data_IF_617530596589
#
_entry.id   IF_617530596589
#
_cell.length_a   1.000
_cell.length_b   1.000
_cell.length_c   1.000
_cell.angle_alpha   90.00
_cell.angle_beta   90.00
_cell.angle_gamma   90.00
#
_symmetry.space_group_name_H-M   'P 1'
#
loop_
_entity.id
_entity.type
_entity.pdbx_description
1 polymer ?
#
# COMPACT_ATOMS: atom_id res chain seq x y z
N UNK A 1 -2.76 -4.12 -32.52
CA UNK A 1 -3.11 -3.42 -31.52
C UNK A 1 -4.42 -3.49 -30.69
N UNK A 2 -3.92 -4.41 -29.83
CA UNK A 2 -4.83 -5.09 -28.79
C UNK A 2 -5.55 -3.84 -28.01
N UNK A 3 -7.03 -3.55 -28.14
CA UNK A 3 -8.31 -3.02 -27.59
C UNK A 3 -7.80 -3.77 -26.38
N UNK A 4 -7.59 -3.35 -24.95
CA UNK A 4 -8.05 -4.35 -24.10
C UNK A 4 -9.54 -3.09 -23.33
N UNK A 5 -10.38 -3.02 -23.87
CA UNK A 5 -11.61 -2.85 -23.10
C UNK A 5 -11.67 -4.20 -22.12
N UNK A 6 -11.32 -3.91 -20.83
CA UNK A 6 -11.20 -4.54 -19.49
C UNK A 6 -13.00 -3.57 -19.03
N UNK A 7 -13.92 -3.73 -19.69
CA UNK A 7 -15.11 -3.39 -18.74
C UNK A 7 -15.76 -4.95 -18.25
N UNK A 8 -15.20 -5.04 -16.70
CA UNK A 8 -16.11 -5.74 -16.23
C UNK A 8 -17.02 -5.36 -15.14
N UNK A 9 -17.89 -4.71 -15.14
CA UNK A 9 -18.93 -4.88 -14.29
C UNK A 9 -19.14 -6.23 -13.99
N UNK A 10 -18.72 -6.92 -13.32
CA UNK A 10 -19.38 -8.33 -12.80
C UNK A 10 -19.25 -7.34 -10.90
N UNK A 11 -20.05 -6.35 -10.40
CA UNK A 11 -20.01 -5.74 -9.28
C UNK A 11 -20.76 -6.19 -8.34
N UNK A 12 -21.96 -6.68 -9.49
CA UNK A 12 -23.54 -6.60 -8.47
C UNK A 12 -23.70 -8.05 -7.96
N UNK A 13 -22.93 -9.12 -8.45
CA UNK A 13 -22.76 -10.62 -8.01
C UNK A 13 -21.50 -11.48 -7.93
N UNK A 14 -20.21 -11.09 -7.79
CA UNK A 14 -19.04 -11.55 -7.78
C UNK A 14 -18.54 -11.60 -6.14
N UNK A 15 -18.16 -12.34 -5.60
CA UNK A 15 -17.88 -12.46 -4.35
C UNK A 15 -16.15 -11.77 -3.90
N UNK A 16 -15.27 -11.44 -5.37
CA UNK A 16 -14.65 -10.45 -5.22
C UNK A 16 -13.90 -10.65 -6.30
N UNK A 17 -13.29 -9.62 -6.45
CA UNK A 17 -12.23 -9.08 -7.94
C UNK A 17 -10.87 -9.43 -7.71
N UNK A 18 -10.73 -9.50 -8.66
CA UNK A 18 -9.02 -9.88 -8.95
C UNK A 18 -8.62 -8.75 -10.40
N UNK A 19 -7.59 -8.14 -9.96
CA UNK A 19 -7.35 -7.12 -10.74
C UNK A 19 -5.86 -6.77 -11.76
N UNK A 20 -5.93 -6.79 -12.49
CA UNK A 20 -4.50 -7.15 -13.42
C UNK A 20 -3.63 -5.11 -13.57
N UNK A 21 -3.17 -4.88 -14.19
CA UNK A 21 -2.66 -3.68 -14.55
C UNK A 21 -3.81 -2.67 -15.25
N UNK A 22 -3.73 -1.12 -14.69
CA UNK A 22 -3.80 -0.02 -15.41
C UNK A 22 -3.76 0.76 -15.68
N UNK A 23 -3.11 1.52 -16.84
CA UNK A 23 -2.17 2.98 -17.39
C UNK A 23 -1.87 2.76 -18.23
N UNK A 24 -1.26 4.00 -18.83
CA UNK A 24 -0.48 2.83 -19.88
C UNK A 24 0.25 4.68 -20.87
N UNK A 25 1.35 4.54 -21.25
CA UNK A 25 1.80 6.25 -22.34
C UNK A 25 0.65 6.77 -23.06
N UNK A 26 -0.48 5.81 -23.85
CA UNK A 26 -1.52 6.11 -24.70
C UNK A 26 -2.72 7.34 -23.67
N UNK A 27 -3.13 7.43 -22.66
CA UNK A 27 -3.63 8.41 -22.23
C UNK A 27 -3.45 9.57 -21.24
N UNK A 28 -1.92 9.42 -21.27
CA UNK A 28 -1.49 10.76 -20.62
C UNK A 28 -1.88 11.54 -19.69
N UNK A 29 -2.07 13.12 -19.65
CA UNK A 29 -2.68 13.59 -18.56
C UNK A 29 -4.00 14.13 -19.53
N UNK A 30 -4.42 13.43 -20.37
CA UNK A 30 -5.67 13.66 -20.58
C UNK A 30 -6.91 13.99 -20.15
N UNK A 31 -8.43 14.42 -20.28
CA UNK A 31 -9.44 14.50 -19.20
C UNK A 31 -10.02 13.08 -18.92
N UNK A 32 -9.94 12.15 -19.87
CA UNK A 32 -9.77 10.75 -19.26
C UNK A 32 -8.97 9.96 -19.19
N UNK A 33 -8.67 9.36 -18.25
CA UNK A 33 -7.45 8.65 -17.41
C UNK A 33 -7.44 7.41 -16.97
N UNK A 34 -7.36 6.21 -17.55
CA UNK A 34 -7.48 4.82 -16.87
C UNK A 34 -7.47 4.50 -15.36
N UNK A 35 -6.96 5.47 -14.87
CA UNK A 35 -6.74 5.64 -13.17
C UNK A 35 -7.88 6.45 -12.53
N UNK A 36 -8.59 7.25 -13.39
CA UNK A 36 -10.06 7.46 -12.79
C UNK A 36 -11.29 6.23 -12.86
N UNK A 37 -11.11 5.35 -13.50
CA UNK A 37 -12.02 4.38 -13.76
C UNK A 37 -11.84 3.53 -12.58
N UNK A 38 -10.53 3.05 -11.76
CA UNK A 38 -9.87 2.98 -10.93
C UNK A 38 -10.43 3.32 -9.66
N UNK A 39 -10.15 4.82 -9.04
CA UNK A 39 -10.64 5.38 -8.08
C UNK A 39 -11.99 5.15 -7.87
N UNK A 40 -13.12 5.29 -9.13
CA UNK A 40 -14.49 5.09 -8.81
C UNK A 40 -14.74 3.82 -8.62
N UNK A 41 -14.28 2.80 -8.91
CA UNK A 41 -14.59 1.03 -8.99
C UNK A 41 -14.22 0.82 -7.14
N UNK A 42 -13.03 1.55 -6.88
CA UNK A 42 -12.77 0.92 -5.47
C UNK A 42 -13.90 1.76 -4.51
N UNK A 43 -14.37 3.06 -4.86
CA UNK A 43 -15.74 3.60 -4.07
C UNK A 43 -16.74 3.18 -4.37
N UNK A 44 -16.91 2.50 -5.18
CA UNK A 44 -18.61 1.83 -5.64
C UNK A 44 -18.18 0.32 -5.15
N UNK A 45 -16.86 -0.23 -5.20
CA UNK A 45 -17.39 -1.43 -4.29
C UNK A 45 -17.12 -1.12 -2.81
N UNK A 46 -17.20 -0.05 -2.30
CA UNK A 46 -16.03 0.76 -0.77
C UNK A 46 -14.81 -0.11 -0.10
N UNK A 47 -14.33 -0.71 -1.13
CA UNK A 47 -12.95 -1.63 -0.34
C UNK A 47 -12.23 0.39 0.27
N UNK A 48 -12.73 0.96 1.23
CA UNK A 48 -11.83 1.74 1.72
C UNK A 48 -10.83 1.32 2.17
N UNK A 49 -10.03 -0.11 2.51
CA UNK A 49 -8.94 -0.37 3.34
C UNK A 49 -8.18 -0.88 2.37
N UNK A 50 -7.26 -0.70 1.86
CA UNK A 50 -5.36 -1.32 1.12
C UNK A 50 -4.47 -1.95 2.48
N UNK A 51 -4.39 -3.07 2.38
CA UNK A 51 -3.22 -3.60 2.91
C UNK A 51 -2.32 -3.76 2.27
N UNK A 52 -0.94 -3.62 2.53
CA UNK A 52 0.47 -4.04 1.96
C UNK A 52 1.12 -4.23 2.85
N UNK A 53 1.29 -5.64 2.81
CA UNK A 53 2.35 -5.99 3.49
C UNK A 53 4.01 -6.08 3.18
N UNK A 54 4.57 -5.37 4.12
CA UNK A 54 6.25 -5.37 3.89
C UNK A 54 7.01 -5.99 5.32
N UNK A 55 7.57 -7.31 4.14
CA UNK A 55 8.07 -8.44 4.82
C UNK A 55 9.57 -8.81 3.55
N UNK A 56 10.51 -9.21 4.21
CA UNK A 56 11.39 -10.36 3.28
C UNK A 56 10.68 -11.78 2.99
N UNK A 57 10.32 -12.25 2.04
CA UNK A 57 9.96 -13.52 1.65
C UNK A 57 10.39 -14.79 2.00
N UNK A 58 11.93 -14.49 1.57
CA UNK A 58 12.75 -14.93 2.13
C UNK A 58 14.14 -14.44 2.60
N UNK A 59 15.44 -14.73 3.43
CA UNK A 59 16.38 -14.11 3.85
C UNK A 59 16.69 -13.78 3.39
N UNK A 60 17.66 -14.66 2.27
CA UNK A 60 18.16 -14.32 1.08
C UNK A 60 17.79 -13.12 0.22
N UNK A 61 16.85 -12.83 0.22
CA UNK A 61 16.73 -11.24 -0.32
C UNK A 61 16.84 -10.30 0.23
N UNK A 62 17.18 -10.12 1.74
CA UNK A 62 17.59 -9.05 2.31
C UNK A 62 18.59 -8.52 1.76
N UNK A 63 19.98 -9.42 1.35
CA UNK A 63 20.96 -8.67 0.74
C UNK A 63 20.60 -7.92 -0.47
N UNK A 64 19.38 -7.75 -1.43
CA UNK A 64 19.14 -7.12 -2.31
C UNK A 64 18.43 -6.13 -1.93
N UNK A 65 18.07 -5.75 -0.87
CA UNK A 65 17.56 -4.11 -0.38
C UNK A 65 18.22 -3.40 -0.21
N UNK A 66 17.93 -2.00 -0.66
CA UNK A 66 18.71 -0.75 -0.98
C UNK A 66 19.37 -0.95 0.30
N UNK A 67 18.83 -1.10 1.65
CA UNK A 67 19.39 -1.01 3.16
C UNK A 67 20.33 -1.90 3.51
N UNK A 68 21.11 -1.62 4.37
CA UNK A 68 22.06 -2.40 5.04
C UNK A 68 21.08 -3.54 5.48
N UNK A 69 21.77 -4.88 5.22
CA UNK A 69 21.23 -6.13 6.08
C UNK A 69 20.43 -6.09 7.12
N UNK A 70 21.53 -5.93 8.19
CA UNK A 70 21.85 -5.17 9.80
C UNK A 70 20.41 -4.30 10.22
N UNK A 71 20.23 -3.58 9.43
CA UNK A 71 19.22 -2.30 9.50
C UNK A 71 17.47 -3.00 8.76
N UNK A 72 17.22 -3.94 7.68
CA UNK A 72 16.16 -4.31 7.32
C UNK A 72 15.97 -5.91 7.68
N UNK A 73 16.71 -6.53 8.12
CA UNK A 73 16.55 -8.10 8.21
C UNK A 73 15.43 -8.24 9.56
N UNK A 74 14.09 -8.58 9.09
CA UNK A 74 12.83 -8.74 10.26
C UNK A 74 12.25 -7.83 10.33
N UNK A 75 12.17 -7.01 8.94
CA UNK A 75 10.87 -5.89 8.94
C UNK A 75 9.97 -6.79 8.55
N UNK A 76 8.74 -6.69 9.30
CA UNK A 76 7.72 -7.27 8.90
C UNK A 76 6.51 -6.50 9.45
N UNK A 77 5.85 -5.29 8.32
CA UNK A 77 4.65 -4.92 8.96
C UNK A 77 3.66 -4.62 7.83
N UNK A 78 2.30 -4.70 7.90
CA UNK A 78 1.12 -4.20 7.36
C UNK A 78 0.88 -2.77 7.16
N UNK A 79 0.76 -2.26 6.20
CA UNK A 79 0.02 -0.65 5.81
C UNK A 79 -1.20 -1.02 5.82
N UNK A 80 -2.01 -0.04 6.67
CA UNK A 80 -3.49 -0.34 6.26
C UNK A 80 -3.65 1.03 5.47
N UNK A 81 -3.84 1.43 4.40
CA UNK A 81 -4.21 3.00 3.70
C UNK A 81 -5.60 2.77 4.02
N UNK A 82 -6.14 4.16 4.04
CA UNK A 82 -7.28 4.59 4.01
C UNK A 82 -7.17 4.97 2.01
N UNK A 83 -8.49 4.42 1.65
CA UNK A 83 -8.06 4.14 -0.09
C UNK A 83 -9.36 4.72 -0.59
N UNK A 84 -10.42 5.53 -0.25
CA UNK A 84 -11.79 6.16 -0.65
C UNK A 84 -12.10 7.69 -0.29
N UNK A 85 -11.31 7.87 0.74
CA UNK A 85 -11.54 9.59 0.75
C UNK A 85 -10.09 10.55 0.99
N UNK A 86 -9.89 11.29 1.59
CA UNK A 86 -8.81 12.45 1.57
C UNK A 86 -8.67 13.10 0.50
N UNK A 87 -7.34 13.74 0.38
CA UNK A 87 -7.48 14.77 -1.12
C UNK A 87 -7.74 14.15 -2.68
N UNK A 88 -7.39 12.91 -2.30
CA UNK A 88 -7.78 11.91 -3.99
C UNK A 88 -9.42 12.61 -4.47
N UNK A 89 -10.03 12.90 -3.05
CA UNK A 89 -11.27 12.47 -3.20
C UNK A 89 -11.99 13.78 -3.12
N UNK A 90 -11.36 14.38 -2.58
CA UNK A 90 -11.80 15.93 -2.37
C UNK A 90 -11.97 16.93 -3.28
N UNK A 91 -12.85 18.19 -3.11
CA UNK A 91 -13.08 19.03 -4.32
C UNK A 91 -11.80 19.28 -4.89
N UNK A 92 -10.93 20.30 -5.78
CA UNK A 92 -10.22 20.29 -6.53
C UNK A 92 -10.41 21.63 -7.33
N UNK A 93 -9.65 22.98 -7.80
CA UNK A 93 -9.82 23.45 -8.62
C UNK A 93 -8.35 23.76 -9.34
N UNK A 94 -8.36 23.11 -10.75
CA UNK A 94 -7.46 23.44 -11.49
C UNK A 94 -7.18 25.11 -12.08
N UNK A 95 -6.11 25.30 -12.35
CA UNK A 95 -5.51 26.89 -12.51
C UNK A 95 -5.99 26.48 -14.07
N UNK A 96 -6.83 28.08 -14.05
CA UNK A 96 -7.58 28.86 -14.90
C UNK A 96 -7.29 29.55 -15.87
N UNK A 97 -5.61 29.86 -15.77
CA UNK A 97 -5.03 30.83 -16.16
C UNK A 97 -4.44 31.97 -14.65
N UNK A 98 -5.03 31.95 -13.48
CA UNK A 98 -4.90 32.74 -13.04
C UNK A 98 -3.67 32.65 -11.83
N UNK A 99 -2.83 31.53 -12.27
CA UNK A 99 -2.05 30.72 -11.31
C UNK A 99 -2.18 29.95 -10.26
N UNK A 100 -3.49 30.15 -9.83
CA UNK A 100 -3.93 29.32 -8.64
C UNK A 100 -5.00 27.79 -8.98
N UNK A 101 -4.10 26.99 -7.76
CA UNK A 101 -5.02 25.58 -7.69
C UNK A 101 -5.06 25.46 -6.58
N UNK A 102 -6.07 24.66 -6.07
CA UNK A 102 -6.27 23.76 -4.48
C UNK A 102 -6.92 22.48 -5.27
N UNK A 103 -6.22 21.50 -3.85
CA UNK A 103 -7.01 20.16 -3.46
C UNK A 103 -7.20 20.24 -1.95
N UNK A 104 -8.26 19.65 -1.71
CA UNK A 104 -9.26 19.63 -0.13
C UNK A 104 -8.90 18.25 0.35
N UNK A 105 -8.25 18.36 1.77
CA UNK A 105 -8.04 16.61 2.30
C UNK A 105 -9.11 16.36 3.42
N UNK A 106 -10.41 16.07 3.00
CA UNK A 106 -11.63 15.90 3.59
C UNK A 106 -11.58 14.32 4.47
N UNK A 107 -12.07 14.44 5.73
CA UNK A 107 -12.09 12.89 6.10
C UNK A 107 -13.17 13.70 7.39
N UNK A 108 -14.52 12.16 7.17
CA UNK A 108 -15.43 12.14 8.49
C UNK A 108 -14.91 11.20 8.84
N UNK A 109 -15.46 11.58 10.22
CA UNK A 109 -15.26 10.41 11.61
C UNK A 109 -15.88 9.07 11.06
N UNK A 110 -16.54 8.58 10.40
CA UNK A 110 -16.90 7.42 9.98
C UNK A 110 -16.75 6.95 9.03
N UNK A 111 -15.38 7.41 8.50
CA UNK A 111 -14.77 7.21 7.53
C UNK A 111 -12.73 6.73 8.35
N UNK A 112 -12.69 7.41 9.08
CA UNK A 112 -11.71 6.92 9.94
C UNK A 112 -11.83 6.21 11.25
N UNK A 113 -12.94 5.62 11.25
CA UNK A 113 -13.79 4.80 12.16
C UNK A 113 -13.56 3.11 11.90
N UNK A 114 -14.07 3.00 10.42
CA UNK A 114 -13.74 1.92 9.73
C UNK A 114 -12.22 1.85 9.30
N UNK A 115 -10.90 2.70 8.89
CA UNK A 115 -10.40 1.51 9.02
C UNK A 115 -9.45 1.61 10.22
N UNK A 116 -9.72 2.30 11.14
CA UNK A 116 -8.98 2.03 12.50
C UNK A 116 -9.54 0.52 13.11
N UNK A 117 -10.91 0.25 12.61
CA UNK A 117 -11.51 -1.07 13.00
C UNK A 117 -10.85 -1.86 11.97
N UNK A 118 -10.76 -2.14 11.03
CA UNK A 118 -9.68 -2.76 10.16
C UNK A 118 -8.18 -2.78 10.86
N UNK A 119 -7.55 -1.56 11.10
CA UNK A 119 -6.14 -1.97 11.52
C UNK A 119 -6.21 -2.88 13.05
N UNK A 120 -7.25 -2.53 13.88
CA UNK A 120 -7.50 -3.36 14.93
C UNK A 120 -7.80 -4.85 14.34
N UNK A 121 -8.23 -4.96 13.86
CA UNK A 121 -8.89 -6.45 13.49
C UNK A 121 -7.43 -7.39 12.83
N UNK A 122 -7.01 -6.94 12.11
CA UNK A 122 -5.25 -7.21 11.38
C UNK A 122 -4.71 -7.10 12.85
N UNK A 123 -4.20 -6.13 12.94
CA UNK A 123 -3.65 -6.47 14.78
C UNK A 123 -4.07 -7.44 15.30
N UNK A 124 -5.07 -8.02 15.95
CA UNK A 124 -5.30 -8.91 16.63
C UNK A 124 -5.05 -10.24 16.29
N UNK A 125 -5.23 -10.23 14.54
CA UNK A 125 -5.39 -11.54 13.64
C UNK A 125 -4.11 -11.81 13.69
N UNK A 126 -3.08 -11.50 13.52
CA UNK A 126 -1.57 -11.11 13.33
C UNK A 126 -1.07 -11.14 15.11
N UNK A 127 -1.56 -11.45 16.15
CA UNK A 127 -1.12 -11.42 17.59
C UNK A 127 -0.04 -10.18 18.19
N UNK A 128 -0.38 -9.23 17.13
CA UNK A 128 0.13 -8.19 17.80
C UNK A 128 -0.18 -7.43 18.88
N UNK A 129 0.25 -6.54 19.82
CA UNK A 129 -0.53 -5.84 20.63
C UNK A 129 -0.09 -4.17 20.93
N UNK A 130 0.41 -4.29 19.66
CA UNK A 130 0.15 -1.95 19.30
C UNK A 130 -0.02 -1.80 17.96
N UNK A 131 -0.65 -0.78 17.56
CA UNK A 131 -1.32 -0.01 15.94
C UNK A 131 -0.05 0.86 15.95
N UNK A 132 0.15 1.25 14.95
CA UNK A 132 0.92 2.39 14.53
C UNK A 132 -0.04 3.32 14.06
N UNK A 133 -0.74 4.62 14.03
CA UNK A 133 -1.35 5.72 13.28
C UNK A 133 -0.41 6.94 13.20
N UNK A 134 -0.07 6.37 11.56
CA UNK A 134 0.78 7.91 11.32
C UNK A 134 -0.44 8.82 10.64
N UNK A 135 0.01 10.23 10.97
CA UNK A 135 -0.74 11.32 10.86
C UNK A 135 0.42 12.74 10.84
N UNK A 136 -0.33 13.83 10.30
CA UNK A 136 -0.10 15.11 9.85
C UNK A 136 -0.16 16.02 10.97
N UNK A 137 -0.68 15.75 12.76
CA UNK A 137 -1.60 16.46 13.49
C UNK A 137 -0.90 17.86 13.79
N UNK A 138 0.51 17.79 13.64
CA UNK A 138 0.75 19.10 14.23
C UNK A 138 0.83 20.42 12.80
N UNK A 139 0.24 19.88 12.18
CA UNK A 139 -0.10 20.92 11.07
C UNK A 139 -1.78 21.02 10.92
N UNK A 140 -2.07 19.74 10.38
CA UNK A 140 -3.36 19.27 9.69
C UNK A 140 -4.03 19.18 10.62
N UNK A 141 -5.82 20.22 10.38
CA UNK A 141 -6.61 19.77 11.11
C UNK A 141 -7.65 18.39 10.54
N UNK A 142 -7.09 17.87 9.66
CA UNK A 142 -7.67 16.37 9.49
C UNK A 142 -7.09 15.64 10.22
N UNK A 143 -5.59 15.64 10.02
CA UNK A 143 -5.00 14.78 10.95
C UNK A 143 -5.29 14.76 12.29
N UNK A 144 -5.83 15.78 13.31
CA UNK A 144 -5.82 16.12 14.38
C UNK A 144 -7.34 15.43 14.32
N UNK A 145 -8.46 15.39 13.71
CA UNK A 145 -9.71 14.26 13.91
C UNK A 145 -9.11 13.31 13.22
N UNK A 146 -7.74 12.71 12.55
CA UNK A 146 -7.97 11.49 12.75
C UNK A 146 -7.23 10.68 13.72
N UNK A 147 -6.25 11.00 14.55
CA UNK A 147 -5.54 11.05 16.01
C UNK A 147 -7.08 10.87 17.15
N UNK A 148 -7.79 11.87 16.85
CA UNK A 148 -8.66 11.82 17.99
C UNK A 148 -9.66 10.60 17.90
N UNK A 149 -10.44 10.63 16.47
CA UNK A 149 -10.94 9.34 16.64
C UNK A 149 -10.23 7.65 16.01
N UNK A 150 -9.04 7.33 15.92
CA UNK A 150 -8.17 6.28 16.06
C UNK A 150 -7.83 6.44 17.70
N UNK A 151 -7.75 7.02 18.89
CA UNK A 151 -7.40 6.91 19.99
C UNK A 151 -8.72 6.61 20.54
N UNK A 152 -10.61 7.15 20.16
CA UNK A 152 -11.25 6.83 20.73
C UNK A 152 -11.90 5.85 20.30
N UNK A 153 -11.53 5.18 19.29
CA UNK A 153 -12.25 3.54 18.66
C UNK A 153 -10.98 2.84 19.29
N UNK A 154 -9.62 3.08 19.23
CA UNK A 154 -9.04 2.02 20.08
C UNK A 154 -9.34 1.89 21.53
N UNK A 155 -9.95 2.86 22.05
CA UNK A 155 -10.04 2.60 23.85
C UNK A 155 -10.70 1.87 24.14
N UNK A 156 -12.46 2.51 22.73
CA UNK A 156 -13.41 1.55 23.12
C UNK A 156 -13.89 0.32 22.84
N UNK A 157 -12.92 0.06 20.83
CA UNK A 157 -13.12 -1.74 20.83
C UNK A 157 -12.08 -2.07 21.16
N UNK A 158 -11.05 -1.89 20.80
CA UNK A 158 -9.51 -2.41 21.35
C UNK A 158 -8.71 -2.34 22.46
N UNK A 159 -9.44 -2.30 23.88
CA UNK A 159 -8.55 -2.16 24.89
C UNK A 159 -7.22 -2.91 25.02
N UNK A 160 -7.36 -3.73 24.82
CA UNK A 160 -5.77 -4.62 24.33
C UNK A 160 -5.16 -4.44 23.53
N UNK A 161 -5.29 -3.79 22.23
CA UNK A 161 -4.24 -3.00 21.68
C UNK A 161 -3.95 -1.45 22.14
N UNK A 162 -2.69 -1.54 22.22
CA UNK A 162 -2.19 0.17 22.24
C UNK A 162 -2.15 0.64 20.95
N UNK A 163 -2.67 2.01 20.64
CA UNK A 163 -2.73 2.94 19.65
C UNK A 163 -1.66 3.69 19.86
N UNK A 164 -0.44 3.67 18.76
CA UNK A 164 1.19 4.71 19.10
C UNK A 164 0.79 5.65 17.72
N UNK A 165 1.25 7.02 17.83
CA UNK A 165 1.01 8.13 17.07
C UNK A 165 2.15 8.63 16.67
N UNK A 166 2.46 8.40 15.35
CA UNK A 166 3.60 8.87 14.95
C UNK A 166 3.49 9.63 13.86
N UNK A 167 4.35 10.92 13.44
CA UNK A 167 4.23 11.93 12.50
C UNK A 167 4.93 11.10 11.29
N UNK A 168 3.95 11.97 10.32
CA UNK A 168 4.29 10.83 8.83
C UNK A 168 5.29 11.05 8.36
N UNK A 169 6.09 12.08 8.55
CA UNK A 169 7.61 12.49 8.41
C UNK A 169 8.88 11.87 8.99
N UNK A 170 8.44 11.89 10.23
CA UNK A 170 9.50 11.11 11.59
C UNK A 170 9.01 9.24 11.15
N UNK A 171 8.17 8.96 10.15
CA UNK A 171 7.88 7.74 9.91
C UNK A 171 8.71 7.25 9.03
N UNK A 172 8.75 8.23 7.88
CA UNK A 172 9.45 8.11 6.29
C UNK A 172 10.78 7.73 7.22
N UNK A 173 11.36 8.73 7.76
CA UNK A 173 12.98 8.92 8.68
C UNK A 173 13.21 7.17 9.27
N UNK A 174 12.31 6.84 9.90
CA UNK A 174 11.85 5.41 10.77
C UNK A 174 12.20 4.44 9.41
N UNK A 175 11.60 4.15 8.71
CA UNK A 175 11.84 3.80 7.43
C UNK A 175 12.99 3.32 6.94
N UNK A 176 13.77 4.46 6.81
CA UNK A 176 14.75 4.13 6.22
C UNK A 176 16.25 4.13 7.07
N UNK A 177 16.05 3.95 8.66
CA UNK A 177 17.03 4.25 9.36
C UNK A 177 16.77 2.54 10.54
N UNK A 178 15.15 2.05 10.51
CA UNK A 178 15.02 0.68 10.64
C UNK A 178 13.32 0.76 10.87
N UNK A 179 13.36 0.18 9.90
CA UNK A 179 12.31 0.27 9.86
C UNK A 179 11.33 -0.76 10.50
N UNK A 180 12.02 -2.21 11.08
CA UNK A 180 11.36 -2.89 12.27
C UNK A 180 10.93 -2.38 13.46
N UNK A 181 11.06 -0.99 13.59
CA UNK A 181 10.39 0.11 14.49
C UNK A 181 8.78 0.22 14.29
N UNK A 182 8.58 -0.08 13.28
CA UNK A 182 7.44 0.08 13.19
C UNK A 182 6.89 -1.64 12.37
N UNK A 183 7.70 -2.72 12.76
CA UNK A 183 6.82 -3.84 12.67
C UNK A 183 5.62 -3.95 13.51
N UNK A 184 4.54 -4.77 12.52
CA UNK A 184 3.37 -4.65 13.14
C UNK A 184 2.06 -4.54 12.29
N UNK A 185 1.17 -3.38 12.77
CA UNK A 185 0.00 -2.43 11.74
C UNK A 185 0.64 -1.71 12.07
N UNK A 186 0.36 -0.71 10.80
CA UNK A 186 0.87 0.97 10.69
C UNK A 186 -0.60 1.42 9.26
N UNK A 187 -1.13 2.03 10.15
CA UNK A 187 -2.66 2.79 9.62
C UNK A 187 -2.69 4.17 9.10
N UNK A 188 -2.83 4.16 8.12
CA UNK A 188 -2.74 5.93 7.73
C UNK A 188 -4.05 6.05 6.48
N UNK A 189 -3.47 7.93 6.50
CA UNK A 189 -4.64 8.54 5.50
C UNK A 189 -4.25 7.65 3.71
N UNK A 190 -4.83 8.42 3.26
CA UNK A 190 -4.80 8.01 2.00
C UNK A 190 -3.79 8.53 0.71
N UNK A 191 -3.47 9.60 0.61
CA UNK A 191 -1.90 10.13 0.59
C UNK A 191 -0.65 9.66 1.34
N UNK A 192 -0.90 9.87 2.46
CA UNK A 192 0.38 9.01 3.16
C UNK A 192 0.24 7.82 2.78
N UNK A 193 -0.41 6.87 2.96
CA UNK A 193 -0.32 5.46 2.36
C UNK A 193 -0.15 5.18 1.05
N UNK A 194 -0.17 5.45 0.36
CA UNK A 194 0.24 6.01 -1.09
C UNK A 194 1.67 6.27 -0.92
N UNK A 195 2.18 7.33 -0.45
CA UNK A 195 3.42 7.25 -0.63
C UNK A 195 4.35 6.62 0.59
N UNK A 196 4.31 6.21 1.73
CA UNK A 196 4.62 5.23 3.15
C UNK A 196 4.77 3.92 2.23
N UNK A 197 4.07 3.64 1.50
CA UNK A 197 3.74 2.05 1.38
C UNK A 197 4.56 1.68 0.06
N UNK A 198 4.66 2.80 -0.85
CA UNK A 198 5.67 2.67 -2.06
C UNK A 198 7.36 2.65 -1.22
N UNK A 199 7.53 3.92 -0.70
CA UNK A 199 8.46 3.56 -0.15
C UNK A 199 8.75 2.28 1.04
N UNK A 200 7.99 1.50 1.47
CA UNK A 200 7.90 0.17 1.96
C UNK A 200 8.01 -0.49 0.50
N UNK A 201 7.74 -0.56 -0.40
CA UNK A 201 7.72 -1.24 -1.53
C UNK A 201 8.71 -1.56 -2.78
N UNK A 202 9.63 -0.86 -2.04
CA UNK A 202 11.25 -1.02 -3.00
C UNK A 202 11.40 -2.72 -3.28
N UNK A 203 10.62 -3.07 -2.73
CA UNK A 203 10.32 -4.62 -3.21
C UNK A 203 9.16 -4.89 -4.80
N UNK A 204 8.82 -3.90 -5.35
CA UNK A 204 8.78 -4.05 -6.71
C UNK A 204 9.31 -4.72 -7.87
N UNK A 205 10.69 -4.49 -7.17
CA UNK A 205 12.01 -5.17 -8.00
C UNK A 205 11.64 -6.62 -8.03
N UNK A 206 11.43 -7.29 -6.79
CA UNK A 206 11.16 -8.69 -6.44
C UNK A 206 10.18 -9.03 -7.41
N UNK A 207 8.91 -8.38 -6.93
CA UNK A 207 7.88 -9.17 -7.58
C UNK A 207 7.99 -9.10 -8.88
N UNK A 208 8.44 -7.98 -9.83
CA UNK A 208 9.04 -7.89 -11.04
C UNK A 208 10.03 -8.96 -11.81
N UNK A 209 10.69 -9.13 -10.35
CA UNK A 209 11.67 -10.60 -10.91
C UNK A 209 11.10 -12.10 -11.20
N UNK A 210 9.89 -12.01 -9.63
CA UNK A 210 9.50 -13.47 -10.01
C UNK A 210 8.56 -13.41 -11.23
N UNK A 211 7.57 -12.26 -11.53
CA UNK A 211 6.87 -12.05 -12.85
C UNK A 211 7.90 -12.80 -14.19
N UNK A 212 8.52 -12.17 -14.46
CA UNK A 212 9.75 -12.17 -15.46
C UNK A 212 10.49 -13.56 -15.04
N UNK A 213 11.01 -14.07 -14.50
CA UNK A 213 11.22 -15.78 -14.23
C UNK A 213 10.03 -16.60 -14.42
N UNK A 214 8.96 -16.50 -14.38
CA UNK A 214 7.59 -16.98 -14.60
C UNK A 214 7.32 -16.80 -15.93
N UNK A 215 7.11 -15.60 -16.40
CA UNK A 215 6.97 -14.94 -17.95
C UNK A 215 8.29 -15.71 -18.70
N UNK A 216 9.37 -16.19 -18.49
CA UNK A 216 10.59 -16.72 -19.07
C UNK A 216 10.60 -18.51 -18.56
N UNK A 217 9.35 -18.77 -18.41
CA UNK A 217 9.37 -20.08 -18.56
C UNK A 217 9.35 -20.67 -16.91
N UNK A 218 10.09 -20.31 -15.90
CA UNK A 218 10.44 -20.78 -14.56
C UNK A 218 8.94 -21.73 -14.01
N UNK A 219 9.11 -22.71 -13.92
CA UNK A 219 7.82 -23.71 -13.38
C UNK A 219 8.44 -24.85 -12.00
N UNK A 220 7.91 -24.22 -11.17
CA UNK A 220 8.18 -25.49 -10.19
C UNK A 220 7.26 -26.59 -10.12
N UNK A 221 7.73 -27.85 -9.14
CA UNK A 221 6.59 -29.03 -9.24
C UNK A 221 5.04 -28.88 -9.48
N UNK A 222 4.41 -28.13 -8.20
CA UNK A 222 3.13 -27.57 -7.66
C UNK A 222 2.67 -26.33 -9.22
N UNK A 223 3.56 -26.19 -10.00
CA UNK A 223 2.87 -25.44 -10.88
C UNK A 223 3.32 -25.62 -12.56
N UNK A 224 3.47 -27.25 -12.00
CA UNK A 224 3.38 -28.39 -13.79
C UNK A 224 4.83 -28.19 -14.22
N UNK A 225 5.99 -27.76 -13.48
CA UNK A 225 7.21 -27.68 -14.30
C UNK A 225 8.16 -28.59 -13.24
N UNK A 226 9.14 -28.34 -13.90
CA UNK A 226 10.56 -29.20 -13.45
C UNK A 226 11.46 -28.62 -12.15
N UNK A 227 11.79 -27.51 -11.92
CA UNK A 227 12.63 -26.43 -11.56
C UNK A 227 12.48 -26.80 -9.94
N UNK A 228 13.63 -26.94 -9.91
CA UNK A 228 13.89 -27.15 -7.76
C UNK A 228 13.55 -25.60 -7.17
N UNK A 229 13.52 -25.61 -6.15
CA UNK A 229 13.26 -24.18 -5.50
C UNK A 229 14.44 -23.79 -5.34
N UNK A 230 15.80 -24.14 -5.05
CA UNK A 230 16.69 -23.39 -5.61
C UNK A 230 17.03 -22.86 -7.24
N UNK A 231 16.67 -23.91 -8.21
CA UNK A 231 17.12 -23.30 -9.47
C UNK A 231 15.68 -22.21 -9.54
N UNK A 232 14.66 -21.82 -8.78
CA UNK A 232 13.56 -20.76 -9.26
C UNK A 232 14.26 -19.68 -8.50
N UNK A 233 14.90 -19.55 -6.90
CA UNK A 233 15.56 -18.83 -6.23
C UNK A 233 16.13 -17.97 -7.62
N UNK A 234 17.51 -19.00 -7.86
CA UNK A 234 18.27 -17.94 -8.54
C UNK A 234 18.24 -17.20 -9.92
N UNK A 235 16.51 -18.03 -10.85
CA UNK A 235 16.12 -17.83 -11.89
C UNK A 235 15.66 -16.30 -11.34
N UNK A 236 14.92 -15.84 -10.27
CA UNK A 236 14.22 -14.84 -9.81
C UNK A 236 15.09 -13.68 -9.42
N UNK A 237 16.29 -14.47 -8.76
CA UNK A 237 18.01 -13.80 -8.30
C UNK A 237 18.24 -12.97 -9.53
N UNK A 238 18.54 -13.31 -10.61
CA UNK A 238 18.93 -13.46 -12.11
C UNK A 238 18.02 -12.38 -12.89
N UNK A 239 16.87 -11.99 -12.65
CA UNK A 239 16.07 -11.29 -12.99
C UNK A 239 16.34 -9.71 -12.27
N UNK A 240 16.16 -9.93 -11.16
CA UNK A 240 15.62 -9.33 -10.06
C UNK A 240 17.24 -8.23 -10.14
N UNK A 241 18.58 -8.98 -10.84
CA UNK A 241 19.92 -8.24 -10.79
C UNK A 241 19.87 -7.71 -11.77
N UNK A 242 18.87 -7.79 -13.24
CA UNK A 242 18.57 -7.32 -14.02
C UNK A 242 17.70 -6.28 -13.89
N UNK A 243 16.95 -6.61 -13.40
CA UNK A 243 15.65 -5.28 -12.90
C UNK A 243 16.75 -3.71 -12.05
N UNK A 244 17.38 -4.59 -11.35
CA UNK A 244 18.29 -3.07 -10.31
C UNK A 244 19.26 -2.88 -11.08
N UNK A 245 19.54 -3.09 -12.18
CA UNK A 245 20.88 -2.90 -12.89
C UNK A 245 20.50 -1.31 -13.87
N UNK A 246 19.34 -1.69 -14.60
CA UNK A 246 18.67 -0.90 -15.32
C UNK A 246 18.00 0.31 -15.24
#
# INVERSE_FOLDING_TARGET
>A
MAEHNIVVFAGDHADAVLLGAIGGPKWGTGAVRPEQGLLRLRKEMGTYGNLRPCFFASDALVDYSPLKAEVCRGTDFVIVRELTGGIYFGERKEDDGSGHAWDTEPYSRAEVERVARLAGFLARGRGETKVWSLDKANVLATSRLWRKVMTETFASEFPDLAVEHQLIDSAAMIMVKNPRGLNGVVVTSNLFGDIISDEASEAKAVEEAVKKAIDAGLRTRDMGGNSGTEEAAEKIVEELVKILKA
#
